data_IF_816204938413
#
_entry.id   IF_816204938413
#
_cell.length_a   1.000
_cell.length_b   1.000
_cell.length_c   1.000
_cell.angle_alpha   90.00
_cell.angle_beta   90.00
_cell.angle_gamma   90.00
#
_symmetry.space_group_name_H-M   'P 1'
#
loop_
_entity.id
_entity.type
_entity.pdbx_description
1 polymer ?
#
# COMPACT_ATOMS: atom_id res chain seq x y z
N UNK A 1 37.05 29.66 -10.80
CA UNK A 1 37.38 28.04 -11.48
C UNK A 1 36.36 27.14 -10.09
N UNK A 2 35.87 26.03 -10.82
CA UNK A 2 35.43 25.26 -9.75
C UNK A 2 36.88 24.30 -9.66
N UNK A 3 36.86 23.69 -8.62
CA UNK A 3 38.19 23.02 -9.08
C UNK A 3 37.88 21.56 -9.69
N UNK A 4 38.44 21.22 -10.73
CA UNK A 4 38.28 19.71 -11.47
C UNK A 4 38.17 18.41 -11.15
N UNK A 5 38.78 18.53 -9.32
CA UNK A 5 38.47 17.62 -8.35
C UNK A 5 36.64 17.26 -8.14
N UNK A 6 35.77 18.05 -8.32
CA UNK A 6 34.06 18.16 -8.77
C UNK A 6 33.49 17.58 -9.76
N UNK A 7 34.32 17.85 -11.25
CA UNK A 7 34.13 17.69 -12.60
C UNK A 7 33.81 16.49 -12.75
N UNK A 8 35.23 15.76 -12.52
CA UNK A 8 35.01 14.04 -12.42
C UNK A 8 34.41 13.13 -11.43
N UNK A 9 33.88 13.84 -9.98
CA UNK A 9 32.96 13.27 -9.40
C UNK A 9 31.56 13.15 -9.72
N UNK A 10 30.97 14.20 -10.47
CA UNK A 10 29.41 14.27 -11.19
C UNK A 10 29.76 12.40 -12.35
N UNK A 11 30.81 12.79 -13.36
CA UNK A 11 30.72 11.90 -14.14
C UNK A 11 30.86 10.41 -13.85
N UNK A 12 31.28 10.42 -12.67
CA UNK A 12 31.45 8.46 -11.36
C UNK A 12 30.27 8.58 -11.69
N UNK A 13 29.09 9.37 -11.53
CA UNK A 13 27.63 8.65 -11.54
C UNK A 13 26.75 9.09 -12.45
N UNK A 14 27.37 8.57 -13.80
CA UNK A 14 26.23 8.79 -15.16
C UNK A 14 26.91 7.37 -15.54
N UNK A 15 27.82 6.45 -14.91
CA UNK A 15 28.33 5.19 -15.71
C UNK A 15 27.19 4.20 -15.21
N UNK A 16 26.79 3.27 -15.02
CA UNK A 16 25.63 2.42 -14.81
C UNK A 16 26.62 0.71 -14.37
N UNK A 17 27.27 0.96 -14.71
CA UNK A 17 28.31 -0.31 -14.34
C UNK A 17 29.67 0.12 -14.64
N UNK A 18 30.62 -0.79 -13.55
CA UNK A 18 32.24 -0.74 -13.60
C UNK A 18 32.57 -1.34 -14.95
N UNK A 19 33.45 -0.68 -16.00
CA UNK A 19 34.09 -1.51 -17.02
C UNK A 19 33.16 -0.62 -18.34
N UNK A 20 32.16 0.24 -17.85
CA UNK A 20 31.96 1.05 -18.83
C UNK A 20 32.51 1.97 -19.69
N UNK A 21 32.33 2.51 -21.02
CA UNK A 21 33.08 3.13 -22.00
C UNK A 21 33.96 4.46 -21.16
N UNK A 22 34.68 4.98 -21.15
CA UNK A 22 35.58 6.28 -20.77
C UNK A 22 35.17 7.42 -21.65
N UNK A 23 34.21 8.02 -20.80
CA UNK A 23 33.40 9.60 -21.44
C UNK A 23 34.52 10.23 -21.21
N UNK A 24 34.33 10.91 -22.05
CA UNK A 24 35.39 12.71 -22.12
C UNK A 24 34.15 13.86 -21.70
N UNK A 25 34.87 14.13 -20.48
CA UNK A 25 34.03 15.64 -19.84
C UNK A 25 34.57 16.22 -19.76
N UNK A 26 34.40 18.12 -20.31
CA UNK A 26 34.76 19.12 -20.42
C UNK A 26 34.97 19.59 -18.44
N UNK A 27 36.27 20.29 -18.43
CA UNK A 27 37.35 20.71 -17.63
C UNK A 27 36.94 22.11 -17.24
N UNK A 28 36.86 22.92 -18.50
CA UNK A 28 36.80 23.91 -18.42
C UNK A 28 36.06 24.62 -19.53
N UNK A 29 35.60 25.90 -19.60
CA UNK A 29 35.32 26.60 -20.94
C UNK A 29 36.24 26.79 -21.99
N UNK A 30 37.34 26.96 -21.70
CA UNK A 30 38.49 27.26 -22.82
C UNK A 30 39.55 25.72 -23.05
N UNK A 31 38.72 25.22 -23.18
CA UNK A 31 38.48 23.53 -24.43
C UNK A 31 39.86 22.65 -23.42
N UNK A 32 39.70 22.76 -21.76
CA UNK A 32 40.40 21.57 -20.70
C UNK A 32 39.23 20.41 -21.75
N UNK A 33 40.11 18.91 -21.51
CA UNK A 33 39.04 18.15 -21.03
C UNK A 33 39.33 16.83 -20.45
N UNK A 34 38.72 15.85 -19.69
CA UNK A 34 39.55 15.09 -19.10
C UNK A 34 38.66 13.50 -19.14
N UNK A 35 39.12 12.64 -19.40
CA UNK A 35 38.83 11.32 -20.18
C UNK A 35 38.78 10.40 -18.36
N UNK A 36 37.42 10.35 -18.36
CA UNK A 36 36.95 9.43 -16.71
C UNK A 36 36.54 8.26 -17.34
N UNK A 37 37.19 6.87 -16.63
CA UNK A 37 36.99 6.01 -16.69
C UNK A 37 36.38 5.29 -15.17
N UNK A 38 35.14 4.44 -14.94
CA UNK A 38 34.61 3.72 -13.81
C UNK A 38 35.18 2.36 -13.56
N UNK A 39 36.13 2.46 -12.52
CA UNK A 39 36.72 1.49 -12.03
C UNK A 39 36.23 0.24 -11.53
N UNK A 40 35.42 0.57 -10.21
CA UNK A 40 34.71 -0.29 -9.26
C UNK A 40 33.80 1.24 -9.08
N UNK A 41 32.56 -0.14 -8.54
CA UNK A 41 31.94 0.71 -7.20
C UNK A 41 31.82 0.13 -6.19
N UNK A 42 32.44 1.12 -4.86
CA UNK A 42 32.67 0.35 -3.81
C UNK A 42 31.48 0.68 -3.07
N UNK A 43 30.87 -0.21 -2.74
CA UNK A 43 29.30 0.15 -1.65
C UNK A 43 29.46 0.60 -0.56
N UNK A 44 29.02 1.87 -0.12
CA UNK A 44 28.91 2.89 0.80
C UNK A 44 28.52 1.36 2.67
N UNK A 45 30.00 1.61 2.99
CA UNK A 45 29.96 0.70 4.41
C UNK A 45 28.70 1.10 5.23
N UNK A 46 28.44 0.17 6.00
CA UNK A 46 27.02 0.15 6.87
C UNK A 46 27.92 1.37 7.87
N UNK A 47 26.84 1.76 8.45
CA UNK A 47 27.71 2.48 9.86
C UNK A 47 27.85 1.99 11.18
N UNK A 48 29.39 2.17 11.78
CA UNK A 48 29.71 0.75 12.34
C UNK A 48 28.82 1.54 13.41
N UNK A 49 28.76 -0.16 14.57
CA UNK A 49 27.53 0.19 15.29
C UNK A 49 27.73 1.02 16.58
N UNK A 50 29.06 0.94 16.74
CA UNK A 50 29.90 1.71 17.86
C UNK A 50 28.94 3.72 17.95
N UNK A 51 28.95 3.87 16.43
CA UNK A 51 28.15 5.36 15.73
C UNK A 51 27.13 5.31 16.21
N UNK A 52 26.37 4.22 15.96
CA UNK A 52 24.66 4.55 15.84
C UNK A 52 24.36 3.14 17.21
N UNK A 53 25.06 3.01 18.10
CA UNK A 53 24.64 2.34 19.20
C UNK A 53 23.15 2.83 19.96
N UNK A 54 23.00 4.19 20.09
CA UNK A 54 22.17 4.85 20.55
C UNK A 54 20.76 4.77 19.91
N UNK A 55 20.74 4.79 18.65
CA UNK A 55 19.92 4.66 17.41
C UNK A 55 18.67 3.27 17.89
N UNK A 56 20.36 2.43 17.53
CA UNK A 56 19.61 1.07 17.51
C UNK A 56 19.11 0.43 18.93
N UNK A 57 19.92 0.70 20.17
CA UNK A 57 19.22 0.80 21.01
C UNK A 57 17.62 1.47 21.59
N UNK A 58 17.52 2.58 20.59
CA UNK A 58 16.31 3.25 20.55
C UNK A 58 14.88 2.27 19.91
N UNK A 59 15.78 2.30 18.76
CA UNK A 59 14.72 1.55 18.24
C UNK A 59 14.37 -0.12 18.49
N UNK A 60 15.36 -1.13 19.55
CA UNK A 60 15.32 -1.86 20.04
C UNK A 60 14.16 -1.83 20.98
N UNK A 61 14.33 -0.87 21.80
CA UNK A 61 13.30 -0.59 22.93
C UNK A 61 11.91 -0.24 22.11
N UNK A 62 11.69 0.19 21.67
CA UNK A 62 10.43 0.82 20.62
C UNK A 62 10.15 -0.82 20.27
N UNK A 63 10.77 -1.75 19.44
CA UNK A 63 10.61 -3.12 18.69
C UNK A 63 9.63 -3.93 20.34
N UNK A 64 10.08 -3.71 21.03
CA UNK A 64 10.08 -4.38 22.34
C UNK A 64 8.99 -4.46 23.18
N UNK A 65 8.37 -2.60 23.27
CA UNK A 65 7.30 -1.84 23.57
C UNK A 65 6.32 -2.15 22.72
N UNK A 66 6.27 -2.20 21.27
CA UNK A 66 5.34 -2.96 20.26
C UNK A 66 5.19 -4.40 20.43
N UNK A 67 6.13 -5.40 20.65
CA UNK A 67 5.73 -6.69 20.94
C UNK A 67 4.87 -6.82 21.89
N UNK A 68 5.11 -5.84 23.11
CA UNK A 68 4.06 -6.52 24.13
C UNK A 68 2.96 -5.79 24.13
N UNK A 69 2.56 -4.22 23.81
CA UNK A 69 1.25 -3.63 23.28
C UNK A 69 0.94 -4.72 22.44
N UNK A 70 1.34 -5.13 21.49
CA UNK A 70 0.49 -6.36 20.78
C UNK A 70 0.41 -7.77 21.30
N UNK A 71 0.94 -8.18 22.32
CA UNK A 71 0.80 -9.18 23.24
C UNK A 71 -0.61 -8.75 23.85
N UNK A 72 -0.78 -7.91 24.24
CA UNK A 72 -1.79 -7.44 25.27
C UNK A 72 -2.96 -6.84 24.98
N UNK A 73 -2.84 -6.35 23.56
CA UNK A 73 -4.42 -6.21 23.21
C UNK A 73 -4.65 -7.51 22.17
N UNK A 74 -3.68 -8.74 21.77
CA UNK A 74 -4.21 -9.55 21.06
C UNK A 74 -5.01 -10.57 22.28
N UNK A 75 -4.73 -10.40 23.76
CA UNK A 75 -4.55 -10.72 24.44
C UNK A 75 -6.67 -10.86 25.10
N UNK A 76 -6.54 -9.21 24.49
CA UNK A 76 -8.08 -8.70 24.94
C UNK A 76 -9.39 -9.49 24.16
N UNK A 77 -9.05 -9.50 22.68
CA UNK A 77 -10.26 -9.87 22.04
C UNK A 77 -10.48 -11.04 22.31
N UNK A 78 -10.10 -12.59 22.79
CA UNK A 78 -11.05 -13.45 23.28
C UNK A 78 -12.02 -13.02 24.18
N UNK A 79 -11.49 -11.99 24.78
CA UNK A 79 -12.24 -11.44 26.30
C UNK A 79 -13.32 -10.69 25.72
N UNK A 80 -13.21 -9.99 24.53
CA UNK A 80 -14.28 -9.28 24.18
C UNK A 80 -15.15 -9.29 23.15
N UNK A 81 -14.92 -10.52 22.69
CA UNK A 81 -15.81 -11.55 21.61
C UNK A 81 -16.59 -12.57 22.65
N UNK A 82 -16.20 -12.83 23.96
CA UNK A 82 -16.94 -12.99 24.66
C UNK A 82 -17.98 -12.13 25.31
N UNK A 83 -18.19 -11.02 24.83
CA UNK A 83 -19.23 -9.78 25.56
C UNK A 83 -18.30 -9.15 26.84
N UNK A 84 -17.13 -9.18 27.03
CA UNK A 84 -16.59 -8.50 27.84
C UNK A 84 -16.53 -6.84 27.59
N UNK A 85 -17.23 -5.98 28.28
CA UNK A 85 -17.04 -4.60 28.05
C UNK A 85 -15.94 -3.61 27.45
N UNK A 86 -15.45 -2.92 26.60
CA UNK A 86 -13.77 -2.34 26.11
C UNK A 86 -13.09 -2.24 27.36
N UNK A 87 -13.86 -1.29 28.12
CA UNK A 87 -13.55 -0.86 29.28
C UNK A 87 -13.06 -1.65 30.37
N UNK A 88 -13.69 -2.69 31.01
CA UNK A 88 -13.32 -3.82 31.42
C UNK A 88 -11.74 -4.47 31.59
N UNK A 89 -11.95 -4.76 29.58
CA UNK A 89 -10.70 -5.46 28.89
C UNK A 89 -9.57 -4.59 29.17
N UNK A 90 -9.25 -3.16 28.86
CA UNK A 90 -8.79 -2.11 28.76
C UNK A 90 -7.87 -2.24 30.55
N UNK A 91 -9.12 -2.13 31.64
CA UNK A 91 -8.50 -2.23 32.74
C UNK A 91 -7.63 -3.81 33.12
N UNK A 92 -8.74 -4.59 33.24
CA UNK A 92 -7.69 -6.29 33.11
C UNK A 92 -6.05 -6.12 32.66
N UNK A 93 -6.17 -5.47 31.38
CA UNK A 93 -4.58 -5.60 30.58
C UNK A 93 -4.27 -4.49 31.26
N UNK A 94 -4.52 -3.95 32.02
CA UNK A 94 -3.11 -2.84 32.95
C UNK A 94 -2.70 -1.91 32.07
N UNK A 95 -3.88 -1.51 30.87
CA UNK A 95 -3.03 -0.11 29.80
C UNK A 95 -3.56 0.98 30.29
N UNK A 96 -2.58 1.57 30.73
CA UNK A 96 -2.70 3.07 31.69
C UNK A 96 -1.92 4.27 31.28
N UNK A 97 -1.47 3.85 29.89
CA UNK A 97 -1.05 5.15 29.00
C UNK A 97 -1.89 5.27 27.65
N UNK A 98 -2.57 4.99 27.72
CA UNK A 98 -3.35 3.94 26.15
C UNK A 98 -4.22 5.22 25.98
N UNK A 99 -4.98 5.79 24.82
CA UNK A 99 -6.31 6.82 24.81
C UNK A 99 -7.48 5.92 25.14
N UNK A 100 -8.43 6.59 25.88
CA UNK A 100 -9.14 6.00 26.26
C UNK A 100 -10.15 5.04 25.33
N UNK A 101 -11.26 4.21 25.57
CA UNK A 101 -11.80 3.42 24.87
C UNK A 101 -13.20 4.59 23.97
N UNK A 102 -13.05 4.78 22.81
CA UNK A 102 -14.09 5.42 22.20
C UNK A 102 -15.20 4.66 21.41
N UNK A 103 -16.17 4.86 21.60
CA UNK A 103 -17.31 4.33 21.08
C UNK A 103 -17.23 4.98 19.64
N UNK A 104 -18.13 4.84 18.71
CA UNK A 104 -18.22 4.99 17.06
C UNK A 104 -19.36 4.52 16.60
N UNK A 105 -20.21 5.17 16.36
CA UNK A 105 -21.65 5.17 15.52
C UNK A 105 -21.18 6.23 14.00
N UNK A 106 -21.91 5.37 13.16
CA UNK A 106 -21.18 6.17 11.76
C UNK A 106 -22.60 5.33 10.63
N UNK A 107 -22.76 6.34 9.89
CA UNK A 107 -23.22 5.21 8.66
C UNK A 107 -22.16 5.44 7.38
N UNK A 108 -22.86 4.29 6.56
CA UNK A 108 -22.24 3.81 5.73
C UNK A 108 -21.59 5.21 4.63
N UNK A 109 -22.54 5.97 4.04
CA UNK A 109 -22.07 7.12 3.92
C UNK A 109 -21.03 8.19 4.51
N UNK A 110 -20.71 7.48 5.23
CA UNK A 110 -20.25 9.26 6.17
C UNK A 110 -18.53 8.29 6.79
N UNK A 111 -18.07 7.01 6.14
CA UNK A 111 -17.17 6.71 6.35
C UNK A 111 -15.97 6.84 5.11
N UNK A 112 -16.39 7.20 4.04
CA UNK A 112 -15.56 7.86 3.09
C UNK A 112 -13.65 8.43 3.53
N UNK A 113 -14.22 9.20 4.36
CA UNK A 113 -12.96 9.88 4.68
C UNK A 113 -12.25 9.35 6.05
N UNK A 114 -13.12 8.81 6.65
CA UNK A 114 -12.72 8.12 7.77
C UNK A 114 -11.40 7.24 7.99
N UNK A 115 -10.94 6.68 9.05
CA UNK A 115 -10.23 6.00 9.02
C UNK A 115 -9.94 4.73 8.47
N UNK A 116 -9.44 4.23 8.45
CA UNK A 116 -9.38 2.69 7.64
C UNK A 116 -10.14 1.90 9.03
N UNK A 117 -9.49 1.79 9.82
CA UNK A 117 -9.87 1.00 10.92
C UNK A 117 -11.79 0.89 10.98
N UNK A 118 -12.12 2.12 10.79
CA UNK A 118 -13.73 2.43 11.09
C UNK A 118 -14.40 2.02 9.48
N UNK A 119 -13.60 2.26 8.37
CA UNK A 119 -14.05 1.49 7.46
C UNK A 119 -14.23 -0.34 7.04
N UNK A 120 -12.93 -1.08 8.02
CA UNK A 120 -12.45 -2.23 8.00
C UNK A 120 -13.88 -2.78 8.86
N UNK A 121 -14.13 -2.27 9.93
CA UNK A 121 -15.57 -2.64 10.75
C UNK A 121 -17.39 -3.18 9.99
N UNK A 122 -16.99 -1.94 9.34
CA UNK A 122 -18.35 -2.66 8.21
C UNK A 122 -18.43 -3.61 7.78
N UNK A 123 -16.67 -4.50 7.46
CA UNK A 123 -16.40 -5.47 6.80
C UNK A 123 -16.58 -7.17 8.09
N UNK A 124 -16.94 -6.75 9.30
CA UNK A 124 -16.47 -7.43 10.53
C UNK A 124 -17.77 -8.06 10.70
N UNK A 125 -18.32 -9.23 11.38
CA UNK A 125 -19.20 -9.63 11.72
C UNK A 125 -19.69 -9.20 13.18
N UNK A 126 -20.53 -8.72 13.87
CA UNK A 126 -20.96 -8.53 14.76
C UNK A 126 -20.34 -9.09 16.07
N UNK A 127 -20.06 -8.55 17.07
CA UNK A 127 -19.61 -9.31 18.00
C UNK A 127 -18.35 -9.45 18.26
N UNK A 128 -17.15 -8.81 17.36
CA UNK A 128 -15.75 -9.41 16.90
C UNK A 128 -14.89 -8.46 17.41
N UNK A 129 -13.91 -8.79 17.85
CA UNK A 129 -12.55 -7.68 17.83
C UNK A 129 -11.53 -8.06 17.39
N UNK A 130 -11.01 -6.78 16.44
CA UNK A 130 -9.72 -7.23 15.45
C UNK A 130 -8.61 -6.47 15.88
N UNK A 131 -7.57 -6.91 15.90
CA UNK A 131 -6.29 -5.96 15.89
C UNK A 131 -5.95 -5.39 14.62
N UNK A 132 -5.40 -4.15 14.89
CA UNK A 132 -4.81 -3.27 13.26
C UNK A 132 -4.01 -2.87 14.35
N UNK A 133 -2.21 -2.34 13.62
CA UNK A 133 -1.24 -1.91 13.61
C UNK A 133 -1.68 -0.61 13.46
N UNK A 134 -1.70 0.23 14.15
CA UNK A 134 -1.29 1.76 14.13
C UNK A 134 -0.55 2.66 13.01
N UNK A 135 -0.83 3.48 12.19
CA UNK A 135 0.14 4.28 11.38
C UNK A 135 1.46 4.18 11.91
N UNK A 136 2.73 4.28 11.14
CA UNK A 136 3.97 5.05 11.74
C UNK A 136 4.67 3.91 12.93
N UNK A 137 3.76 2.59 13.23
CA UNK A 137 4.45 2.06 14.23
C UNK A 137 4.25 2.64 15.66
N UNK A 138 3.02 2.93 16.08
CA UNK A 138 2.67 3.61 16.83
C UNK A 138 2.12 3.36 18.05
N UNK A 139 1.30 2.00 17.57
CA UNK A 139 0.92 1.07 18.43
C UNK A 139 -0.06 0.18 17.86
N UNK A 140 -1.08 -0.03 18.61
CA UNK A 140 -2.50 -1.07 18.18
C UNK A 140 -3.73 -1.10 18.55
N UNK A 141 -4.50 -0.50 17.75
CA UNK A 141 -6.00 -0.31 17.72
C UNK A 141 -6.54 -1.54 17.91
N UNK A 142 -7.27 -1.79 19.20
CA UNK A 142 -8.21 -2.71 19.17
C UNK A 142 -9.33 -2.26 18.85
N UNK A 143 -10.28 -2.69 17.44
CA UNK A 143 -11.75 -2.44 17.56
C UNK A 143 -12.43 -3.79 17.07
N UNK A 144 -13.77 -3.27 18.25
CA UNK A 144 -14.47 -4.28 18.38
C UNK A 144 -16.19 -3.76 18.09
N UNK A 145 -16.72 -4.65 17.22
CA UNK A 145 -18.07 -4.24 16.73
C UNK A 145 -18.92 -4.80 17.61
N UNK A 146 -20.13 -3.90 17.87
CA UNK A 146 -21.03 -4.42 19.00
C UNK A 146 -22.32 -5.12 18.01
N UNK A 147 -22.62 -3.91 16.71
CA UNK A 147 -24.12 -4.40 15.95
C UNK A 147 -23.64 -3.34 15.17
N UNK A 148 -24.16 -4.44 13.65
CA UNK A 148 -24.54 -3.56 12.36
C UNK A 148 -25.68 -3.36 12.34
N UNK A 149 -26.23 -2.21 11.98
CA UNK A 149 -28.10 -1.86 11.90
C UNK A 149 -28.47 -1.53 10.85
N UNK A 150 -29.52 -2.49 10.28
CA UNK A 150 -29.33 -2.51 8.65
C UNK A 150 -30.34 -1.39 8.61
N UNK A 151 -30.40 -0.38 7.76
CA UNK A 151 -31.34 0.64 7.58
C UNK A 151 -32.01 0.68 6.20
N UNK A 152 -33.65 0.42 5.68
CA UNK A 152 -33.84 0.56 4.40
C UNK A 152 -33.50 2.04 4.12
N UNK A 153 -33.19 2.19 2.54
CA UNK A 153 -32.62 2.99 1.78
C UNK A 153 -34.45 3.38 0.73
N UNK A 154 -35.12 2.74 1.00
CA UNK A 154 -36.57 2.77 0.52
C UNK A 154 -36.76 4.67 0.14
N UNK A 155 -36.70 5.39 1.53
CA UNK A 155 -37.40 6.58 1.42
C UNK A 155 -35.93 7.51 1.46
N UNK A 156 -35.01 7.33 0.79
CA UNK A 156 -33.70 8.21 0.67
C UNK A 156 -33.50 7.90 -1.03
N UNK A 157 -34.77 8.60 -1.66
CA UNK A 157 -34.28 9.08 -3.14
C UNK A 157 -32.64 9.03 -3.68
N UNK A 158 -31.92 9.98 -2.95
CA UNK A 158 -30.42 10.24 -2.95
C UNK A 158 -29.56 8.87 -3.21
N UNK A 159 -29.64 8.53 -1.73
CA UNK A 159 -29.01 6.60 -1.83
C UNK A 159 -29.56 6.26 -3.07
N UNK A 160 -31.00 5.91 -2.90
CA UNK A 160 -31.39 5.03 -4.36
C UNK A 160 -31.08 5.84 -5.81
N UNK A 161 -30.64 6.82 -6.00
CA UNK A 161 -29.94 7.38 -7.22
C UNK A 161 -28.46 7.03 -7.15
N UNK A 162 -27.89 7.17 -6.00
CA UNK A 162 -26.45 6.79 -6.40
C UNK A 162 -26.51 4.82 -6.32
N UNK A 163 -27.04 4.04 -5.33
CA UNK A 163 -27.10 3.11 -5.94
C UNK A 163 -27.35 2.62 -6.97
N UNK A 164 -28.21 3.18 -8.17
CA UNK A 164 -28.81 2.59 -9.23
C UNK A 164 -27.84 3.58 -10.26
N UNK A 165 -26.68 4.58 -10.06
CA UNK A 165 -25.99 4.88 -10.72
C UNK A 165 -24.37 4.13 -10.22
N UNK A 166 -24.26 3.87 -9.43
CA UNK A 166 -22.83 2.58 -9.53
C UNK A 166 -23.17 1.37 -9.80
N UNK A 167 -24.50 0.40 -9.34
CA UNK A 167 -25.03 -0.39 -10.52
C UNK A 167 -24.93 -0.42 -11.98
N UNK A 168 -25.33 0.58 -12.61
CA UNK A 168 -25.26 1.20 -14.27
C UNK A 168 -23.88 0.73 -14.80
N UNK A 169 -22.89 1.84 -13.18
CA UNK A 169 -21.72 2.22 -14.21
C UNK A 169 -20.86 -0.09 -14.30
N UNK A 170 -21.60 -0.28 -13.62
CA UNK A 170 -21.00 -1.87 -13.49
C UNK A 170 -21.51 -3.18 -14.44
N UNK A 171 -22.63 -2.95 -14.50
CA UNK A 171 -24.08 -3.55 -15.80
C UNK A 171 -23.75 -3.09 -17.14
N UNK A 172 -23.32 -1.94 -17.01
CA UNK A 172 -23.34 -1.55 -18.56
C UNK A 172 -22.61 -2.35 -19.87
N UNK A 173 -21.34 -1.64 -19.18
CA UNK A 173 -19.86 -2.67 -20.05
C UNK A 173 -20.40 -4.26 -20.42
N UNK A 174 -21.26 -4.95 -19.97
CA UNK A 174 -21.38 -6.57 -19.56
C UNK A 174 -22.52 -6.34 -20.75
N UNK A 175 -23.69 -5.89 -20.46
CA UNK A 175 -25.12 -5.47 -21.82
C UNK A 175 -24.31 -5.22 -22.60
N UNK A 176 -22.97 -4.64 -22.96
CA UNK A 176 -22.82 -3.75 -24.21
C UNK A 176 -21.71 -5.19 -25.03
N UNK A 177 -21.18 -5.78 -24.07
CA UNK A 177 -20.37 -6.96 -24.44
C UNK A 177 -21.44 -8.20 -24.77
N UNK A 178 -22.65 -8.49 -23.81
CA UNK A 178 -23.68 -9.29 -24.47
C UNK A 178 -24.53 -9.04 -25.72
N UNK A 179 -24.70 -7.96 -26.10
CA UNK A 179 -25.22 -7.07 -27.23
C UNK A 179 -24.21 -7.35 -28.73
N UNK A 180 -22.88 -7.29 -28.22
CA UNK A 180 -21.74 -7.46 -29.19
C UNK A 180 -21.82 -8.39 -29.77
N UNK A 181 -21.65 -9.54 -28.69
CA UNK A 181 -21.50 -11.03 -28.87
C UNK A 181 -22.77 -11.62 -29.87
N UNK A 182 -24.15 -11.04 -29.19
CA UNK A 182 -25.47 -11.44 -29.94
C UNK A 182 -25.22 -10.81 -31.39
N UNK A 183 -25.13 -9.68 -31.98
CA UNK A 183 -24.89 -9.21 -33.32
C UNK A 183 -23.62 -9.84 -33.56
N UNK A 184 -22.86 -10.26 -33.25
CA UNK A 184 -21.75 -11.26 -34.06
C UNK A 184 -22.21 -12.62 -34.17
N UNK A 185 -22.28 -13.34 -33.60
CA UNK A 185 -23.59 -14.39 -33.87
C UNK A 185 -24.25 -14.45 -34.52
N UNK A 186 -25.37 -13.36 -35.16
CA UNK A 186 -26.56 -12.78 -35.73
C UNK A 186 -25.48 -12.58 -37.51
N UNK A 187 -24.61 -12.10 -37.44
CA UNK A 187 -23.94 -11.92 -38.72
C UNK A 187 -23.41 -12.68 -38.82
N UNK A 188 -22.95 -14.00 -38.06
CA UNK A 188 -21.85 -14.98 -38.66
C UNK A 188 -20.88 -15.13 -38.57
N UNK A 189 -19.89 -13.64 -37.93
CA UNK A 189 -18.85 -13.48 -38.05
C UNK A 189 -18.15 -14.33 -37.39
N UNK A 190 -17.13 -14.83 -38.34
CA UNK A 190 -16.00 -15.79 -38.47
C UNK A 190 -15.09 -15.78 -37.70
N UNK A 191 -13.60 -15.54 -37.21
CA UNK A 191 -12.66 -15.77 -36.96
C UNK A 191 -11.81 -16.33 -37.76
N UNK A 192 -10.60 -15.75 -38.37
CA UNK A 192 -9.45 -16.22 -38.88
C UNK A 192 -8.28 -16.94 -37.78
N UNK A 193 -8.72 -18.13 -37.02
CA UNK A 193 -7.75 -18.80 -36.00
C UNK A 193 -6.18 -18.69 -36.82
N UNK A 194 -6.13 -18.94 -38.56
CA UNK A 194 -4.70 -19.09 -38.15
C UNK A 194 -3.99 -17.61 -38.58
N UNK A 195 -4.56 -16.16 -38.58
CA UNK A 195 -3.66 -14.77 -38.42
C UNK A 195 -4.28 -14.09 -37.08
N UNK A 196 -5.11 -15.29 -36.48
CA UNK A 196 -4.71 -14.85 -34.43
C UNK A 196 -3.58 -15.38 -33.76
N UNK A 197 -3.57 -16.88 -34.17
CA UNK A 197 -2.17 -17.42 -34.26
C UNK A 197 -0.87 -16.71 -34.52
N UNK A 198 -0.73 -16.17 -35.87
CA UNK A 198 0.82 -15.66 -36.12
C UNK A 198 0.92 -14.53 -35.44
N UNK A 199 -0.64 -13.81 -35.03
CA UNK A 199 -0.58 -12.37 -34.41
C UNK A 199 0.29 -12.85 -32.86
N UNK A 200 -0.36 -14.29 -31.98
CA UNK A 200 -0.06 -14.46 -30.90
C UNK A 200 1.71 -14.57 -30.84
N UNK A 201 2.10 -15.63 -32.10
CA UNK A 201 3.28 -16.05 -31.85
C UNK A 201 4.23 -14.46 -32.25
N UNK A 202 3.99 -13.62 -32.81
CA UNK A 202 4.73 -12.50 -33.04
C UNK A 202 4.83 -11.34 -31.38
N UNK A 203 3.79 -11.21 -30.98
CA UNK A 203 3.39 -10.79 -29.61
C UNK A 203 4.34 -11.33 -28.51
N UNK A 204 4.83 -12.52 -28.68
CA UNK A 204 5.83 -13.55 -27.79
C UNK A 204 7.11 -13.42 -28.03
N UNK A 205 7.51 -13.46 -29.18
CA UNK A 205 8.77 -13.00 -30.14
C UNK A 205 8.84 -11.67 -29.35
N UNK A 206 8.68 -10.60 -29.55
CA UNK A 206 8.82 -9.26 -29.42
C UNK A 206 8.36 -8.78 -27.64
N UNK A 207 8.42 -9.95 -26.65
CA UNK A 207 8.92 -9.51 -25.55
C UNK A 207 9.74 -10.00 -24.72
N UNK A 208 11.29 -10.45 -25.28
CA UNK A 208 12.43 -11.31 -25.08
C UNK A 208 13.59 -10.64 -25.61
N UNK A 209 13.46 -9.19 -25.67
CA UNK A 209 14.77 -8.28 -25.48
C UNK A 209 15.01 -7.33 -24.89
#
# INVERSE_FOLDING_TARGET
MKPARLIGASAGFTFEAAGDEPQLVPTSPDGGAALVSLERVVAAAPKPLAEIRADVLKDYARDQQLAKARQIAAGMLPKLDKGMSMAQAVAEAGVTRGAPPKPFDFKRSEIANKENFIKMAFAMAPKKAKLLEAPDRSGYYVVYLESIEEHSAANDPLLLANARSALSQQVGPEIARQFIRAIRADLKITRNEDAIKRLREDLLRTGVR
#
